data_IF_648829831128
#
_entry.id   IF_648829831128
#
_cell.length_a   1.000
_cell.length_b   1.000
_cell.length_c   1.000
_cell.angle_alpha   90.00
_cell.angle_beta   90.00
_cell.angle_gamma   90.00
#
_symmetry.space_group_name_H-M   'P 1'
#
loop_
_entity.id
_entity.type
_entity.pdbx_description
1 polymer ?
#
# COMPACT_ATOMS: atom_id res chain seq x y z
N UNK A 1 -15.88 -21.91 -21.60
CA UNK A 1 -15.61 -20.55 -20.98
C UNK A 1 -15.01 -21.09 -19.74
N UNK A 2 -14.15 -20.85 -19.62
CA UNK A 2 -12.57 -21.44 -18.24
C UNK A 2 -13.08 -19.91 -17.91
N UNK A 3 -13.02 -20.15 -16.00
CA UNK A 3 -12.67 -18.94 -15.07
C UNK A 3 -11.43 -18.77 -15.51
N UNK A 4 -11.04 -17.32 -15.77
CA UNK A 4 -9.68 -16.87 -15.65
C UNK A 4 -8.86 -17.41 -14.29
N UNK A 5 -7.28 -18.34 -14.73
CA UNK A 5 -6.70 -19.46 -14.80
C UNK A 5 -5.94 -18.05 -13.96
N UNK A 6 -6.25 -18.17 -12.24
CA UNK A 6 -4.99 -17.22 -11.92
C UNK A 6 -4.05 -17.00 -11.97
N UNK A 7 -3.11 -15.98 -12.60
CA UNK A 7 -2.19 -15.66 -12.98
C UNK A 7 -0.75 -16.05 -12.14
N UNK A 8 -0.55 -17.87 -12.25
CA UNK A 8 0.31 -18.42 -11.44
C UNK A 8 1.57 -18.03 -12.11
N UNK A 9 1.58 -17.89 -13.46
CA UNK A 9 2.86 -17.49 -14.26
C UNK A 9 3.07 -15.85 -14.17
N UNK A 10 2.34 -15.10 -13.46
CA UNK A 10 2.87 -13.18 -13.40
C UNK A 10 4.54 -13.19 -13.09
N UNK A 11 4.83 -13.85 -11.78
CA UNK A 11 6.28 -14.13 -12.03
C UNK A 11 6.76 -15.51 -11.90
N UNK A 12 8.02 -15.43 -12.36
CA UNK A 12 8.95 -16.90 -12.08
C UNK A 12 10.14 -16.94 -11.27
N UNK A 13 10.70 -18.01 -10.91
CA UNK A 13 11.70 -18.00 -9.41
C UNK A 13 13.10 -17.06 -10.32
N UNK A 14 13.69 -16.56 -9.43
CA UNK A 14 14.75 -15.49 -9.87
C UNK A 14 14.37 -13.78 -10.11
N UNK A 15 12.71 -13.73 -10.43
CA UNK A 15 12.19 -12.73 -10.95
C UNK A 15 12.29 -11.75 -9.98
N UNK A 16 13.06 -10.58 -9.92
CA UNK A 16 12.70 -9.49 -8.77
C UNK A 16 11.76 -8.95 -8.83
N UNK A 17 11.15 -8.61 -7.41
CA UNK A 17 9.29 -8.07 -7.70
C UNK A 17 9.64 -6.74 -6.32
N UNK A 18 8.62 -5.67 -6.65
CA UNK A 18 8.80 -4.84 -5.72
C UNK A 18 7.12 -5.32 -4.91
N UNK A 19 7.36 -4.71 -3.60
CA UNK A 19 6.38 -4.76 -2.98
C UNK A 19 5.41 -3.56 -2.99
N UNK A 20 3.82 -3.18 -3.30
CA UNK A 20 3.35 -2.23 -3.48
C UNK A 20 2.78 -1.74 -2.16
N UNK A 21 2.66 -2.42 -1.42
CA UNK A 21 2.45 -1.96 0.26
C UNK A 21 2.80 -2.67 1.39
N UNK A 22 2.81 -2.53 2.68
CA UNK A 22 3.35 -2.47 3.51
C UNK A 22 2.80 -4.44 3.59
N UNK A 23 3.89 -5.02 4.37
CA UNK A 23 3.29 -6.79 4.04
C UNK A 23 3.80 -6.56 5.93
N UNK A 24 2.67 -6.68 6.15
CA UNK A 24 2.60 -7.42 7.83
C UNK A 24 2.16 -9.19 7.98
N UNK A 25 2.69 -9.45 8.96
CA UNK A 25 2.58 -10.87 9.32
C UNK A 25 1.12 -10.75 9.98
N UNK A 26 0.43 -11.90 9.24
CA UNK A 26 -0.97 -12.45 9.12
C UNK A 26 -1.14 -13.65 10.00
N UNK A 27 0.05 -13.72 10.87
CA UNK A 27 0.02 -15.15 11.42
C UNK A 27 0.62 -16.33 10.60
N UNK A 28 1.29 -16.20 9.47
CA UNK A 28 1.80 -17.31 8.76
C UNK A 28 3.52 -17.04 8.49
N UNK A 29 3.84 -16.04 9.45
CA UNK A 29 5.34 -15.78 9.65
C UNK A 29 6.35 -16.03 11.12
N UNK A 30 7.27 -17.25 11.27
CA UNK A 30 7.11 -18.16 12.50
C UNK A 30 7.59 -16.69 13.70
N UNK A 31 7.79 -16.66 14.71
CA UNK A 31 8.16 -16.11 15.57
C UNK A 31 8.03 -14.89 16.15
N UNK A 32 6.70 -13.48 15.16
CA UNK A 32 6.96 -12.62 14.99
C UNK A 32 5.26 -12.32 15.48
N UNK A 33 4.54 -11.26 16.21
CA UNK A 33 3.07 -10.92 16.57
C UNK A 33 2.73 -11.03 15.29
N UNK A 34 1.69 -11.05 15.38
CA UNK A 34 0.27 -10.59 13.82
C UNK A 34 0.06 -9.27 13.73
N UNK A 35 0.56 -8.68 13.06
CA UNK A 35 0.44 -7.17 12.78
C UNK A 35 2.12 -6.58 12.56
N UNK A 36 2.66 -7.55 13.11
CA UNK A 36 4.14 -6.73 12.71
C UNK A 36 4.87 -6.35 11.40
N UNK A 37 4.97 -5.05 11.11
CA UNK A 37 5.59 -5.05 9.95
C UNK A 37 6.82 -6.35 9.49
N UNK A 38 6.81 -6.61 8.05
CA UNK A 38 7.76 -7.52 7.62
C UNK A 38 8.93 -6.77 6.77
N UNK A 39 7.85 -6.27 5.66
CA UNK A 39 8.36 -5.50 4.59
C UNK A 39 7.69 -4.54 4.12
N UNK A 40 8.28 -3.34 4.08
CA UNK A 40 8.27 -2.21 3.89
C UNK A 40 7.67 -1.90 2.38
N UNK A 41 6.68 -1.10 2.10
CA UNK A 41 6.32 -1.09 0.73
C UNK A 41 7.22 -0.21 -0.05
N UNK A 42 7.69 -0.83 -1.67
CA UNK A 42 8.88 -0.09 -2.02
C UNK A 42 10.11 -1.35 -1.91
N UNK A 43 9.96 -2.16 -0.75
CA UNK A 43 11.15 -3.06 -1.13
C UNK A 43 11.11 -4.02 -2.16
N UNK A 44 11.94 -4.22 -2.32
CA UNK A 44 12.45 -5.43 -3.69
C UNK A 44 13.33 -6.67 -3.04
N UNK A 45 12.42 -7.54 -3.49
CA UNK A 45 12.96 -8.80 -3.29
C UNK A 45 12.88 -9.98 -4.69
N UNK A 46 13.55 -11.08 -4.18
CA UNK A 46 13.56 -11.97 -5.53
C UNK A 46 12.17 -13.04 -5.25
N UNK A 47 11.73 -13.31 -6.45
CA UNK A 47 11.06 -14.68 -6.12
C UNK A 47 11.69 -15.94 -5.57
N UNK A 48 11.59 -16.46 -5.20
CA UNK A 48 12.23 -17.96 -4.82
C UNK A 48 11.39 -19.12 -4.73
N UNK A 49 10.14 -19.40 -4.40
CA UNK A 49 8.89 -20.15 -5.05
C UNK A 49 7.91 -19.50 -5.05
N UNK A 50 6.79 -20.70 -6.09
CA UNK A 50 5.12 -19.93 -6.16
C UNK A 50 5.03 -21.19 -5.89
N UNK A 51 3.85 -21.06 -4.65
CA UNK A 51 2.84 -21.81 -4.19
C UNK A 51 1.45 -21.74 -3.93
N UNK A 52 0.76 -22.17 -3.38
CA UNK A 52 -0.99 -22.10 -3.07
C UNK A 52 -1.22 -22.19 -1.86
N UNK A 53 -1.87 -21.03 -1.59
CA UNK A 53 -2.93 -21.33 -0.06
C UNK A 53 -4.26 -21.34 0.04
N UNK A 54 -4.79 -22.57 0.16
CA UNK A 54 -6.27 -22.54 0.29
C UNK A 54 -6.89 -23.07 -0.71
N UNK A 55 -6.08 -23.64 -2.01
CA UNK A 55 -6.44 -24.06 -3.48
C UNK A 55 -6.19 -22.90 -4.37
N UNK A 56 -6.53 -21.45 -3.90
CA UNK A 56 -7.28 -20.76 -4.65
C UNK A 56 -6.42 -19.47 -4.57
N UNK A 57 -5.63 -19.77 -3.80
CA UNK A 57 -4.42 -18.11 -3.40
C UNK A 57 -3.20 -18.52 -4.01
N UNK A 58 -2.75 -17.36 -4.71
CA UNK A 58 -0.92 -17.85 -5.63
C UNK A 58 -0.38 -16.93 -4.28
N UNK A 59 0.43 -17.77 -3.88
CA UNK A 59 1.74 -17.22 -2.88
C UNK A 59 2.66 -17.14 -3.51
N UNK A 60 3.98 -16.40 -3.70
CA UNK A 60 5.03 -15.41 -3.73
C UNK A 60 5.42 -15.61 -2.34
N UNK A 61 6.99 -16.49 -2.24
CA UNK A 61 7.88 -16.68 -1.46
C UNK A 61 8.69 -15.95 -1.83
N UNK A 62 8.72 -14.38 -1.30
CA UNK A 62 9.79 -13.49 -1.62
C UNK A 62 10.95 -13.37 -1.08
N UNK A 63 12.06 -13.61 -1.14
CA UNK A 63 13.52 -13.22 -0.55
C UNK A 63 13.98 -11.78 -0.63
N UNK A 64 14.09 -10.94 0.33
CA UNK A 64 14.48 -9.61 0.35
C UNK A 64 15.67 -9.87 1.44
N UNK A 65 16.38 -9.69 0.34
CA UNK A 65 18.09 -9.46 0.73
C UNK A 65 18.22 -8.31 1.85
N UNK A 66 17.97 -7.23 1.27
CA UNK A 66 18.54 -6.27 2.39
C UNK A 66 18.21 -6.25 4.09
N UNK A 67 16.51 -7.05 3.78
CA UNK A 67 15.74 -7.53 5.09
C UNK A 67 16.51 -8.73 6.01
N UNK A 68 16.99 -9.21 4.92
CA UNK A 68 17.48 -10.69 5.19
C UNK A 68 16.15 -11.96 5.42
N UNK A 69 14.76 -11.54 4.65
CA UNK A 69 13.81 -12.19 5.16
C UNK A 69 13.09 -12.90 3.30
N UNK A 70 12.42 -13.76 3.84
CA UNK A 70 11.59 -14.24 3.48
C UNK A 70 9.96 -14.74 3.51
N UNK A 71 9.54 -13.67 2.81
CA UNK A 71 7.84 -13.79 2.80
C UNK A 71 7.14 -14.10 1.79
N UNK A 72 6.32 -14.63 1.67
CA UNK A 72 4.91 -14.95 1.07
C UNK A 72 4.10 -13.83 0.72
N UNK A 73 3.95 -13.36 -0.63
CA UNK A 73 2.99 -12.08 -0.71
C UNK A 73 2.03 -12.57 -1.90
N UNK A 74 1.06 -12.27 -1.58
CA UNK A 74 0.03 -12.64 -2.67
C UNK A 74 0.24 -11.50 -3.68
N UNK A 75 -0.41 -12.44 -5.04
CA UNK A 75 -0.14 -11.29 -6.21
C UNK A 75 -0.67 -10.02 -6.33
N UNK A 76 -1.49 -9.55 -5.43
CA UNK A 76 -1.82 -7.80 -5.63
C UNK A 76 -1.32 -7.22 -4.61
N UNK A 77 -0.17 -7.77 -3.80
CA UNK A 77 0.84 -7.21 -3.49
C UNK A 77 2.18 -6.94 -4.16
N UNK A 78 2.17 -7.73 -5.30
CA UNK A 78 3.20 -7.35 -5.73
C UNK A 78 3.40 -6.73 -7.30
N UNK A 79 4.59 -5.90 -7.66
CA UNK A 79 4.48 -5.54 -9.01
C UNK A 79 6.18 -6.10 -9.83
N UNK A 80 6.42 -6.68 -10.90
CA UNK A 80 8.04 -5.84 -11.49
C UNK A 80 8.23 -5.41 -10.52
N UNK A 81 10.02 -5.51 -10.67
CA UNK A 81 10.95 -4.63 -10.07
C UNK A 81 10.80 -3.28 -10.84
N UNK A 82 10.95 -3.19 -12.02
CA UNK A 82 10.80 -2.20 -13.12
C UNK A 82 9.94 -1.58 -13.94
N UNK A 83 8.35 -2.52 -12.93
CA UNK A 83 7.05 -1.58 -13.12
C UNK A 83 7.18 -0.38 -12.69
N UNK A 84 6.52 0.26 -13.67
CA UNK A 84 5.55 1.91 -12.90
C UNK A 84 5.30 1.67 -11.58
N UNK A 85 5.94 2.02 -10.38
CA UNK A 85 5.34 2.12 -9.06
C UNK A 85 5.23 3.65 -9.09
N UNK A 86 3.85 4.38 -8.18
CA UNK A 86 3.30 5.35 -7.79
C UNK A 86 3.12 5.11 -6.35
N UNK A 87 3.86 5.56 -5.71
CA UNK A 87 3.82 5.41 -4.12
C UNK A 87 2.96 6.38 -3.67
N UNK A 88 2.46 6.21 -2.71
CA UNK A 88 1.53 6.77 -1.89
C UNK A 88 2.18 7.27 -0.99
N UNK A 89 2.37 9.22 -0.50
CA UNK A 89 2.35 9.18 0.64
C UNK A 89 1.78 8.36 2.13
N UNK A 90 0.86 8.66 1.30
CA UNK A 90 -0.73 8.05 3.05
C UNK A 90 -1.42 6.70 2.60
N UNK A 91 -1.65 5.99 3.37
CA UNK A 91 -2.11 4.73 3.28
C UNK A 91 -3.37 4.29 4.27
N UNK A 92 -4.15 3.45 3.62
CA UNK A 92 -5.47 3.47 4.85
C UNK A 92 -5.32 3.42 6.01
N UNK A 93 -6.46 3.77 7.07
CA UNK A 93 -6.61 4.74 8.01
C UNK A 93 -5.05 5.26 8.71
N UNK A 94 -4.57 6.00 7.69
CA UNK A 94 -3.66 7.09 8.10
C UNK A 94 -4.28 8.17 8.73
N UNK A 95 -4.35 8.78 9.54
CA UNK A 95 -4.73 10.58 9.96
C UNK A 95 -4.14 11.23 9.67
N UNK A 96 -4.62 12.32 9.00
CA UNK A 96 -4.02 13.42 7.71
C UNK A 96 -4.69 14.56 8.76
N UNK A 97 -4.24 15.93 8.21
CA UNK A 97 -4.97 16.95 8.37
C UNK A 97 -4.87 17.80 6.99
N UNK A 98 -5.86 18.67 6.94
CA UNK A 98 -6.07 19.71 5.79
C UNK A 98 -4.95 20.10 5.53
N UNK A 99 -3.85 20.41 4.57
CA UNK A 99 -2.91 21.41 4.30
C UNK A 99 -3.07 23.06 4.01
N UNK A 100 -4.73 22.55 3.75
CA UNK A 100 -5.52 23.94 2.58
C UNK A 100 -6.87 23.78 3.16
N UNK A 101 -7.75 24.80 2.92
CA UNK A 101 -8.67 25.26 2.90
C UNK A 101 -9.68 24.07 1.73
N UNK A 102 -10.33 23.38 2.38
CA UNK A 102 -10.75 22.34 1.39
C UNK A 102 -12.56 22.94 1.33
N UNK A 103 -12.70 23.03 -0.31
CA UNK A 103 -14.53 23.67 -0.05
C UNK A 103 -15.01 22.94 -1.67
N UNK A 104 -16.17 22.91 -2.04
CA UNK A 104 -16.82 23.07 -2.73
C UNK A 104 -17.59 23.56 -3.99
N UNK A 105 -17.71 24.05 -4.85
CA UNK A 105 -18.26 25.53 -5.34
C UNK A 105 -18.32 26.37 -4.31
N UNK A 106 -16.66 27.21 -3.84
CA UNK A 106 -16.86 28.02 -3.25
C UNK A 106 -17.04 28.12 -1.55
N UNK A 107 -17.38 27.19 -1.32
CA UNK A 107 -18.22 27.11 0.11
C UNK A 107 -17.32 26.21 0.57
N UNK A 108 -16.40 26.86 1.82
CA UNK A 108 -15.26 25.92 2.65
C UNK A 108 -15.95 25.24 2.90
N UNK A 109 -15.66 23.99 3.15
CA UNK A 109 -16.38 22.60 3.49
C UNK A 109 -15.50 22.36 4.85
N UNK A 110 -13.95 22.17 4.71
CA UNK A 110 -13.20 22.00 5.90
C UNK A 110 -11.72 22.59 5.94
N UNK A 111 -11.54 22.82 7.02
CA UNK A 111 -10.81 24.54 7.11
C UNK A 111 -9.65 23.86 7.39
N UNK A 112 -8.14 24.31 6.49
CA UNK A 112 -6.35 24.05 6.97
C UNK A 112 -7.03 23.81 8.94
N UNK A 113 -6.16 22.50 8.77
CA UNK A 113 -5.92 21.76 9.82
C UNK A 113 -7.14 20.70 10.92
N UNK A 114 -8.30 20.62 9.71
CA UNK A 114 -9.27 19.72 10.16
C UNK A 114 -8.73 18.02 9.83
N UNK A 115 -8.80 17.46 10.88
CA UNK A 115 -8.43 16.02 10.63
C UNK A 115 -9.64 14.93 10.18
N UNK A 116 -8.85 14.03 9.40
CA UNK A 116 -9.23 12.71 8.52
C UNK A 116 -8.58 11.89 8.67
N UNK A 117 -9.36 10.94 7.92
CA UNK A 117 -8.90 9.78 8.01
C UNK A 117 -8.58 9.07 6.13
N UNK A 118 -7.49 8.48 5.97
CA UNK A 118 -7.53 8.19 4.41
C UNK A 118 -8.39 6.74 4.26
N UNK A 119 -9.87 6.89 3.13
CA UNK A 119 -10.57 5.44 3.40
C UNK A 119 -9.95 4.74 2.53
N UNK A 120 -9.28 5.67 1.42
CA UNK A 120 -9.07 4.69 0.34
C UNK A 120 -7.82 5.61 -0.69
N UNK A 121 -6.43 4.91 -1.24
CA UNK A 121 -5.58 5.70 -1.89
C UNK A 121 -6.50 5.30 -3.40
N UNK A 122 -6.17 6.38 -4.40
CA UNK A 122 -6.95 6.22 -5.60
C UNK A 122 -5.79 6.34 -6.56
N UNK A 123 -5.06 5.23 -8.10
CA UNK A 123 -3.71 4.78 -8.62
C UNK A 123 -4.25 5.43 -10.03
N UNK A 124 -5.37 5.96 -10.37
CA UNK A 124 -6.29 5.81 -11.37
C UNK A 124 -4.94 6.76 -12.84
N UNK A 125 -4.80 7.88 -11.72
CA UNK A 125 -4.05 8.56 -12.92
C UNK A 125 -2.45 9.04 -12.61
N UNK A 126 -1.90 9.89 -13.02
CA UNK A 126 -0.44 10.16 -12.19
C UNK A 126 -0.17 10.53 -11.07
N UNK A 127 -1.00 11.43 -10.79
CA UNK A 127 -1.19 12.07 -9.69
C UNK A 127 -2.03 11.28 -8.19
N UNK A 128 -1.55 10.74 -7.34
CA UNK A 128 -2.23 10.25 -6.26
C UNK A 128 -3.66 10.72 -5.76
N UNK A 129 -4.35 10.69 -5.62
CA UNK A 129 -6.02 10.95 -5.23
C UNK A 129 -6.47 10.11 -3.94
N UNK A 130 -6.51 10.36 -3.09
CA UNK A 130 -7.23 10.33 -1.61
C UNK A 130 -8.66 10.39 -1.41
N UNK A 131 -9.69 9.19 -1.52
CA UNK A 131 -10.35 9.26 -0.14
C UNK A 131 -9.99 9.61 1.24
N UNK A 132 -10.57 10.93 1.43
CA UNK A 132 -10.55 10.70 3.17
C UNK A 132 -11.45 11.11 3.66
N UNK A 133 -11.93 10.65 4.82
CA UNK A 133 -13.26 10.95 6.18
C UNK A 133 -13.09 11.95 6.49
N UNK A 134 -13.59 13.13 6.90
CA UNK A 134 -13.41 14.41 7.56
C UNK A 134 -14.96 14.45 8.10
N UNK A 135 -14.66 14.72 9.42
CA UNK A 135 -15.98 14.49 10.47
C UNK A 135 -16.82 13.40 9.90
N UNK A 136 -16.33 12.44 9.07
CA UNK A 136 -17.88 11.84 8.41
C UNK A 136 -18.24 11.76 7.37
N UNK A 137 -17.52 12.75 6.68
CA UNK A 137 -18.12 12.69 5.23
C UNK A 137 -16.67 13.29 4.16
N UNK A 138 -16.83 12.08 3.06
CA UNK A 138 -15.73 11.64 2.35
C UNK A 138 -15.72 12.57 1.42
N UNK A 139 -14.44 13.09 1.28
CA UNK A 139 -13.78 13.90 0.11
C UNK A 139 -12.85 13.41 -0.70
N UNK A 140 -12.59 13.56 -2.09
CA UNK A 140 -11.49 12.66 -3.05
C UNK A 140 -10.86 13.87 -3.06
N UNK A 141 -9.10 13.79 -2.68
CA UNK A 141 -8.34 15.22 -2.84
C UNK A 141 -6.98 14.80 -3.34
N UNK A 142 -6.39 15.59 -3.80
CA UNK A 142 -4.74 15.59 -4.27
C UNK A 142 -3.98 15.35 -2.89
N UNK A 143 -2.88 14.40 -2.75
CA UNK A 143 -1.97 14.37 -1.58
C UNK A 143 -1.23 15.41 -1.47
N UNK A 144 -1.54 16.57 -2.01
CA UNK A 144 -0.66 17.80 -1.95
C UNK A 144 -1.86 18.97 -0.97
N UNK A 145 -2.96 18.31 -0.49
CA UNK A 145 -4.24 19.00 -0.01
C UNK A 145 -3.93 18.47 1.82
N UNK A 146 -2.92 17.21 1.70
CA UNK A 146 -2.57 16.21 3.08
C UNK A 146 -1.50 17.09 3.63
N UNK A 147 -1.52 16.84 4.64
CA UNK A 147 0.03 16.57 5.80
C UNK A 147 -0.55 15.17 6.74
N UNK A 148 0.00 14.83 7.15
CA UNK A 148 0.07 13.51 8.54
C UNK A 148 -0.34 14.62 9.88
N UNK A 149 -1.32 14.06 10.45
CA UNK A 149 -1.56 14.89 11.68
C UNK A 149 -1.29 14.48 12.42
N UNK A 150 -0.21 13.86 13.07
CA UNK A 150 1.22 13.57 13.95
C UNK A 150 2.27 13.23 13.24
N UNK A 151 3.04 14.67 12.46
CA UNK A 151 4.14 14.07 12.12
C UNK A 151 5.24 13.80 12.82
N UNK A 152 5.06 13.65 14.29
CA UNK A 152 6.43 13.00 15.02
C UNK A 152 6.07 11.63 15.29
N UNK A 153 5.28 10.95 14.76
CA UNK A 153 4.78 9.19 14.73
C UNK A 153 5.05 9.00 13.11
N UNK A 154 4.48 9.95 12.10
CA UNK A 154 4.57 9.49 10.82
C UNK A 154 5.62 9.52 9.90
N UNK A 155 5.54 8.06 9.66
CA UNK A 155 7.26 7.78 8.92
C UNK A 155 7.01 8.05 7.96
N UNK A 156 7.73 8.81 7.43
CA UNK A 156 7.65 9.27 5.93
C UNK A 156 8.25 8.23 4.59
N UNK A 157 7.33 8.20 3.88
CA UNK A 157 7.88 7.33 2.42
C UNK A 157 9.37 7.12 2.00
N UNK A 158 10.15 6.64 2.39
CA UNK A 158 11.15 6.82 1.12
C UNK A 158 11.06 6.09 0.13
N UNK A 159 11.09 6.92 -1.06
CA UNK A 159 10.65 6.35 -2.94
C UNK A 159 12.46 6.12 -3.12
#
# INVERSE_FOLDING_TARGET
MKPERFDEGRFEFGESVRVTRNVRNDGTYPGMEVGTLLIRRGSVGNVIEVGTFLQDQVIFTVHFLAQGRMVGCRLEELIGADEPWNPSRFEFRDKVVCSIDLGIQGNVLFAKGTEGEVFKVIRDNELIQYHVAFQGRVLQVPETALAPARPESFNEPEF
#
